data_IF_866638365953
#
_entry.id   IF_866638365953
#
_cell.length_a   1.000
_cell.length_b   1.000
_cell.length_c   1.000
_cell.angle_alpha   90.00
_cell.angle_beta   90.00
_cell.angle_gamma   90.00
#
_symmetry.space_group_name_H-M   'P 1'
#
loop_
_entity.id
_entity.type
_entity.pdbx_description
1 polymer ?
#
# COMPACT_ATOMS: atom_id res chain seq x y z
N UNK A 1 18.78 20.05 9.10
CA UNK A 1 18.05 20.36 8.60
C UNK A 1 16.34 19.42 8.34
N UNK A 2 15.20 19.96 9.20
CA UNK A 2 14.24 18.96 9.53
C UNK A 2 12.89 19.28 8.28
N UNK A 3 12.67 17.87 7.88
CA UNK A 3 12.18 18.40 6.43
C UNK A 3 10.71 18.28 7.39
N UNK A 4 9.96 18.87 7.40
CA UNK A 4 8.73 19.41 7.70
C UNK A 4 7.52 18.59 6.48
N UNK A 5 6.81 17.59 7.15
CA UNK A 5 6.32 16.69 6.29
C UNK A 5 4.91 17.03 5.88
N UNK A 6 4.29 17.94 6.22
CA UNK A 6 2.98 18.42 6.64
C UNK A 6 2.32 19.12 6.15
N UNK A 7 2.95 19.92 5.30
CA UNK A 7 2.31 21.26 4.78
C UNK A 7 2.37 20.82 3.15
N UNK A 8 0.67 20.15 2.48
CA UNK A 8 0.39 20.30 1.18
C UNK A 8 0.04 19.65 0.08
N UNK A 9 0.85 18.34 0.50
CA UNK A 9 0.72 17.14 -0.58
C UNK A 9 -0.26 17.39 -1.53
N UNK A 10 -1.43 17.29 -0.93
CA UNK A 10 -3.00 17.37 -1.82
C UNK A 10 -3.09 18.79 -2.60
N UNK A 11 -2.61 19.99 -2.07
CA UNK A 11 -2.51 21.09 -3.07
C UNK A 11 -1.71 20.88 -3.60
N UNK A 12 -0.29 20.80 -3.49
CA UNK A 12 0.84 20.11 -4.04
C UNK A 12 0.32 19.45 -5.63
N UNK A 13 -0.02 18.89 -5.57
CA UNK A 13 -0.78 17.41 -6.36
C UNK A 13 -1.42 18.31 -7.02
N UNK A 14 -2.97 18.81 -6.53
CA UNK A 14 -3.90 19.62 -7.05
C UNK A 14 -3.45 20.83 -7.63
N UNK A 15 -2.29 21.37 -7.51
CA UNK A 15 -1.69 22.52 -8.47
C UNK A 15 -1.02 22.64 -9.59
N UNK A 16 -0.79 21.38 -9.16
CA UNK A 16 0.71 20.70 -10.58
C UNK A 16 -0.41 19.78 -11.36
N UNK A 17 -1.75 19.65 -11.17
CA UNK A 17 -2.22 18.54 -11.95
C UNK A 17 -3.40 18.83 -13.18
N UNK A 18 -3.49 19.83 -13.19
CA UNK A 18 -4.42 20.78 -13.92
C UNK A 18 -4.39 21.02 -15.83
N UNK A 19 -4.93 19.75 -16.39
CA UNK A 19 -5.68 20.25 -17.33
C UNK A 19 -6.20 19.33 -18.30
N UNK A 20 -7.87 19.89 -18.44
CA UNK A 20 -8.84 20.09 -19.18
C UNK A 20 -9.76 18.85 -19.29
N UNK A 21 -9.21 17.75 -19.03
CA UNK A 21 -10.92 16.61 -19.28
C UNK A 21 -10.27 15.06 -18.49
N UNK A 22 -10.27 15.51 -17.03
CA UNK A 22 -10.44 13.92 -16.28
C UNK A 22 -8.87 13.22 -16.21
N UNK A 23 -7.67 13.47 -16.93
CA UNK A 23 -6.29 13.06 -16.37
C UNK A 23 -5.78 13.06 -15.71
N UNK A 24 -5.90 13.43 -14.08
CA UNK A 24 -4.99 13.69 -13.22
C UNK A 24 -5.13 12.23 -12.48
N UNK A 25 -5.74 11.03 -12.85
CA UNK A 25 -5.95 10.11 -12.21
C UNK A 25 -4.16 9.63 -12.11
N UNK A 26 -3.86 9.37 -10.54
CA UNK A 26 -2.58 9.04 -9.98
C UNK A 26 -2.67 7.89 -10.54
N UNK A 27 -1.28 7.20 -11.72
CA UNK A 27 -0.81 6.13 -12.04
C UNK A 27 -0.86 4.98 -11.59
N UNK A 28 0.64 5.87 -11.16
CA UNK A 28 1.10 4.41 -9.70
C UNK A 28 1.06 5.09 -8.36
N UNK A 29 0.49 4.75 -7.14
CA UNK A 29 0.61 5.06 -6.23
C UNK A 29 1.34 3.83 -5.55
N UNK A 30 3.39 4.52 -4.95
CA UNK A 30 4.04 3.50 -4.07
C UNK A 30 3.79 4.17 -2.48
N UNK A 31 3.62 2.87 -1.46
CA UNK A 31 3.52 3.57 -0.63
C UNK A 31 4.01 2.51 0.44
N UNK A 32 4.25 2.34 1.65
CA UNK A 32 4.65 1.42 2.99
C UNK A 32 3.52 1.79 4.62
N UNK A 33 3.24 0.73 5.08
CA UNK A 33 2.69 0.29 6.26
C UNK A 33 3.63 0.44 7.36
N UNK A 34 3.02 1.43 8.36
CA UNK A 34 4.06 1.15 9.58
C UNK A 34 3.52 0.12 10.07
N UNK A 35 4.34 -0.10 11.71
CA UNK A 35 4.30 -0.93 12.34
C UNK A 35 2.70 -1.53 13.40
N UNK A 36 2.10 -0.31 13.42
CA UNK A 36 0.94 -0.47 13.87
C UNK A 36 -0.67 -0.38 12.95
N UNK A 37 0.13 -1.00 11.80
CA UNK A 37 -0.83 -0.92 10.25
C UNK A 37 -1.76 0.20 9.79
N UNK A 38 -0.98 1.69 9.74
CA UNK A 38 -1.31 2.61 9.53
C UNK A 38 -1.07 3.11 8.21
N UNK A 39 -2.05 3.93 7.13
CA UNK A 39 -0.94 4.40 6.10
C UNK A 39 -1.22 5.10 5.95
N UNK A 40 -0.07 5.96 5.16
CA UNK A 40 0.05 7.89 5.86
C UNK A 40 -1.00 8.28 4.71
N UNK A 41 -1.64 7.57 3.51
CA UNK A 41 -2.61 8.26 2.80
C UNK A 41 -3.64 7.60 2.90
N UNK A 42 -4.77 8.04 3.13
CA UNK A 42 -6.18 7.52 3.35
C UNK A 42 -6.99 6.59 2.08
N UNK A 43 -7.47 5.39 2.21
CA UNK A 43 -7.71 4.37 1.38
C UNK A 43 -8.33 4.98 0.53
N UNK A 44 -9.62 5.46 0.85
CA UNK A 44 -10.48 6.00 -0.05
C UNK A 44 -10.62 7.58 -0.76
N UNK A 45 -10.21 8.37 0.01
CA UNK A 45 -9.90 9.63 -0.71
C UNK A 45 -8.85 9.56 -1.37
N UNK A 46 -7.52 9.21 -1.05
CA UNK A 46 -6.28 9.41 -1.96
C UNK A 46 -5.97 8.15 -2.90
N UNK A 47 -6.07 6.39 -1.76
CA UNK A 47 -5.40 5.61 -2.73
C UNK A 47 -6.35 4.96 -4.05
N UNK A 48 -7.46 5.27 -3.42
CA UNK A 48 -8.59 4.51 -4.71
C UNK A 48 -8.86 5.51 -6.11
N UNK A 49 -8.24 6.80 -5.80
CA UNK A 49 -8.09 7.42 -7.04
C UNK A 49 -6.91 7.25 -8.29
N UNK A 50 -6.21 6.11 -7.78
CA UNK A 50 -4.61 5.76 -8.20
C UNK A 50 -5.74 4.93 -9.64
N UNK A 51 -4.55 4.22 -10.56
CA UNK A 51 -5.00 3.16 -11.31
C UNK A 51 -3.85 1.88 -10.96
N UNK A 52 -2.72 1.66 -9.95
CA UNK A 52 -2.41 0.74 -9.65
C UNK A 52 -1.27 1.30 -8.47
N UNK A 53 -1.87 0.54 -7.18
CA UNK A 53 -1.16 1.15 -5.89
C UNK A 53 0.10 -0.19 -5.48
N UNK A 54 1.32 0.27 -5.21
CA UNK A 54 2.16 -0.80 -5.08
C UNK A 54 2.68 -0.58 -3.68
N UNK A 55 2.29 -1.49 -2.59
CA UNK A 55 2.38 -2.00 -0.87
C UNK A 55 3.71 -2.32 -1.09
N UNK A 56 4.32 -1.63 -0.20
CA UNK A 56 6.23 -2.51 0.20
C UNK A 56 6.25 -2.03 1.23
N UNK A 57 6.06 -3.43 1.89
CA UNK A 57 6.33 -3.76 3.56
C UNK A 57 7.42 -4.48 3.66
N UNK A 58 8.09 -4.15 4.51
CA UNK A 58 9.71 -4.51 4.78
C UNK A 58 9.85 -4.99 6.56
N UNK A 59 10.85 -5.65 7.01
CA UNK A 59 11.25 -5.98 8.42
C UNK A 59 9.83 -7.11 8.89
N UNK A 60 10.63 -8.21 10.27
CA UNK A 60 10.19 -9.11 10.82
C UNK A 60 9.18 -8.37 11.14
N UNK A 61 9.58 -7.25 12.27
CA UNK A 61 8.04 -6.70 12.52
C UNK A 61 6.58 -6.54 12.67
N UNK A 62 6.51 -6.64 10.94
CA UNK A 62 5.67 -6.29 10.73
C UNK A 62 4.98 -7.85 9.91
N UNK A 63 5.86 -9.07 10.15
CA UNK A 63 5.35 -10.49 10.13
C UNK A 63 3.51 -10.62 9.96
N UNK A 64 3.51 -9.72 11.65
CA UNK A 64 2.34 -10.00 12.31
C UNK A 64 0.95 -9.43 11.27
N UNK A 65 1.17 -8.07 10.94
CA UNK A 65 0.13 -7.59 9.71
C UNK A 65 0.48 -7.62 8.19
N UNK A 66 1.30 -8.69 7.54
CA UNK A 66 1.25 -9.31 6.45
C UNK A 66 0.31 -10.38 6.92
N UNK A 67 0.39 -11.28 7.53
CA UNK A 67 -0.54 -12.48 8.20
C UNK A 67 -2.01 -11.63 8.16
N UNK A 68 -2.50 -10.88 8.85
CA UNK A 68 -3.58 -10.07 9.34
C UNK A 68 -4.03 -9.17 7.78
N UNK A 69 -3.30 -9.08 6.96
CA UNK A 69 -3.36 -8.32 5.58
C UNK A 69 -3.75 -9.37 4.77
N UNK A 70 -3.35 -10.74 4.71
CA UNK A 70 -3.34 -12.03 4.02
C UNK A 70 -4.80 -13.13 4.10
N UNK A 71 -5.43 -12.78 5.40
CA UNK A 71 -5.81 -13.05 6.17
C UNK A 71 -7.84 -12.02 6.03
N UNK A 72 -7.54 -11.12 6.32
CA UNK A 72 -8.83 -10.54 6.11
C UNK A 72 -9.41 -9.89 4.88
N UNK A 73 -10.85 -9.90 4.82
CA UNK A 73 -11.27 -10.09 3.34
C UNK A 73 -11.97 -8.53 3.42
N UNK A 74 -11.33 -7.49 3.57
CA UNK A 74 -11.80 -5.63 3.69
C UNK A 74 -13.21 -5.73 4.66
N UNK A 75 -13.63 -4.86 4.65
CA UNK A 75 -14.70 -4.64 5.53
C UNK A 75 -14.55 -4.68 6.88
N UNK A 76 -13.53 -4.74 7.52
CA UNK A 76 -12.91 -4.78 9.17
C UNK A 76 -12.43 -3.90 9.57
N UNK A 77 -12.11 -3.61 10.51
CA UNK A 77 -11.34 -1.97 11.47
C UNK A 77 -9.57 -1.87 11.10
N UNK A 78 -9.77 -3.04 10.34
CA UNK A 78 -8.22 -2.98 9.63
C UNK A 78 -8.00 -2.08 8.15
N UNK A 79 -7.71 -0.83 8.38
CA UNK A 79 -8.48 -0.27 6.56
C UNK A 79 -7.33 -0.75 5.36
N UNK A 80 -5.88 -1.06 6.05
CA UNK A 80 -5.26 -1.48 4.54
C UNK A 80 -5.76 -2.80 4.10
N UNK A 81 -6.83 -3.95 4.62
CA UNK A 81 -7.75 -4.89 3.81
C UNK A 81 -8.75 -4.40 2.79
N UNK A 82 -8.90 -2.47 3.25
CA UNK A 82 -10.18 -2.16 2.42
C UNK A 82 -9.10 -1.91 0.61
N UNK A 83 -7.49 -2.03 0.21
CA UNK A 83 -7.02 -2.06 -0.70
C UNK A 83 -7.10 -3.47 -1.59
N UNK A 84 -7.77 -4.71 -0.68
CA UNK A 84 -8.30 -5.67 -1.78
C UNK A 84 -9.09 -5.50 -2.37
N UNK A 85 -10.44 -4.23 -2.34
CA UNK A 85 -11.30 -4.23 -3.18
C UNK A 85 -10.85 -2.90 -4.56
N UNK A 86 -9.71 -2.31 -4.34
CA UNK A 86 -8.93 -1.82 -5.36
C UNK A 86 -8.50 -2.93 -6.69
N UNK A 87 -8.84 -2.25 -7.71
CA UNK A 87 -8.72 -3.07 -8.97
C UNK A 87 -7.16 -3.72 -9.26
N UNK A 88 -6.18 -2.92 -8.58
CA UNK A 88 -4.73 -2.98 -9.03
C UNK A 88 -3.80 -3.02 -7.63
N UNK A 89 -3.93 -4.19 -7.06
CA UNK A 89 -2.65 -3.73 -6.06
C UNK A 89 -1.33 -4.75 -5.94
N UNK A 90 -0.30 -4.30 -5.68
CA UNK A 90 1.07 -5.32 -5.46
C UNK A 90 1.29 -5.18 -4.46
N UNK A 91 1.15 -5.90 -3.41
CA UNK A 91 2.53 -6.05 -2.49
C UNK A 91 3.86 -6.84 -2.87
N UNK A 92 4.20 -5.63 -2.42
CA UNK A 92 6.32 -6.77 -2.43
C UNK A 92 6.79 -6.15 -1.17
N UNK A 93 6.77 -7.56 -0.37
CA UNK A 93 7.62 -8.17 0.89
C UNK A 93 9.03 -7.94 0.47
N UNK A 94 9.94 -8.04 1.63
CA UNK A 94 11.26 -8.99 1.60
C UNK A 94 10.97 -10.12 2.36
N UNK A 95 12.17 -10.67 2.21
CA UNK A 95 12.19 -12.37 3.16
C UNK A 95 11.28 -12.25 4.73
N UNK A 96 11.05 -11.54 5.08
CA UNK A 96 11.35 -11.30 7.04
C UNK A 96 9.73 -10.44 6.72
N UNK A 97 9.15 -10.00 6.09
CA UNK A 97 7.83 -9.83 6.14
C UNK A 97 7.22 -10.69 5.68
N UNK A 98 7.66 -11.02 4.67
CA UNK A 98 6.83 -12.23 3.90
C UNK A 98 6.55 -14.02 4.81
N UNK A 99 7.51 -13.64 6.13
CA UNK A 99 7.01 -14.89 6.94
C UNK A 99 5.57 -14.81 7.67
N UNK A 100 4.87 -13.79 7.52
CA UNK A 100 3.46 -14.00 7.55
C UNK A 100 3.02 -14.85 6.83
N UNK A 101 3.14 -14.65 5.88
CA UNK A 101 2.47 -15.69 4.89
C UNK A 101 2.42 -16.77 5.31
N UNK A 102 1.33 -17.69 4.37
CA UNK A 102 1.56 -19.31 4.44
C UNK A 102 2.92 -19.93 3.50
N UNK A 103 3.21 -20.64 4.28
CA UNK A 103 4.46 -21.64 3.81
C UNK A 103 4.22 -21.73 2.64
N UNK A 104 2.98 -22.78 2.17
CA UNK A 104 3.22 -22.59 0.41
C UNK A 104 2.86 -21.76 -0.09
N UNK A 105 2.51 -20.36 -0.02
CA UNK A 105 2.06 -19.39 -0.35
C UNK A 105 3.82 -18.36 -0.65
N UNK A 106 4.53 -18.69 0.15
CA UNK A 106 6.01 -18.03 0.74
C UNK A 106 6.75 -18.80 -0.46
N UNK A 107 7.05 -20.35 -0.44
CA UNK A 107 7.71 -21.03 -1.52
C UNK A 107 7.79 -20.81 -2.57
N UNK A 108 6.03 -20.60 -3.26
CA UNK A 108 6.00 -20.22 -4.20
C UNK A 108 6.19 -19.12 -5.09
N UNK A 109 6.14 -17.84 -4.31
CA UNK A 109 6.85 -16.83 -5.00
C UNK A 109 7.98 -16.86 -4.91
N UNK A 110 8.81 -17.09 -3.71
CA UNK A 110 10.48 -17.29 -3.60
C UNK A 110 10.63 -17.91 -4.72
N UNK A 111 10.17 -19.05 -5.02
CA UNK A 111 11.06 -20.39 -5.92
C UNK A 111 10.89 -19.79 -7.36
N UNK A 112 9.95 -18.83 -7.86
CA UNK A 112 9.24 -18.20 -9.04
C UNK A 112 10.32 -17.08 -9.78
N UNK A 113 10.92 -16.43 -8.49
CA UNK A 113 11.65 -15.70 -8.65
C UNK A 113 12.94 -15.33 -8.16
N UNK A 114 13.53 -16.60 -7.43
CA UNK A 114 14.88 -16.79 -6.96
C UNK A 114 16.10 -17.45 -7.83
#
# INVERSE_FOLDING_TARGET
MKYLFNEDTESFIGDKIKTKENKGKLITQVLSIDTNGNLDISVRQGLFSAREIILVITGSEKQELVHKLYEENGKTSFEPSDLKAHRMVNVVLDEAAAQGLPEDVRHYFTARFA
#
